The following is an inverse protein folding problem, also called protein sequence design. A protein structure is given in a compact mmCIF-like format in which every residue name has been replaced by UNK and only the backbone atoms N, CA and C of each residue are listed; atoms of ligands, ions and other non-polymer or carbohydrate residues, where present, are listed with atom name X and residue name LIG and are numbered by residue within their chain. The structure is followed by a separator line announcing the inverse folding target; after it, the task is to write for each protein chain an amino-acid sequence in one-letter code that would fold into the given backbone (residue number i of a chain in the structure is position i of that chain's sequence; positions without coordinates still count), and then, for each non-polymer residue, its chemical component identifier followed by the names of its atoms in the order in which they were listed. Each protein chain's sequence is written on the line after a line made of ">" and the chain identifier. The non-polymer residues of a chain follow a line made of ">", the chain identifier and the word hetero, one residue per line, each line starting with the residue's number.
data_IF_167658916312
#
_entry.id   IF_167658916312
#
_cell.length_a   1.000
_cell.length_b   1.000
_cell.length_c   1.000
_cell.angle_alpha   90.00
_cell.angle_beta   90.00
_cell.angle_gamma   90.00
#
_symmetry.space_group_name_H-M   'P 1'
#
loop_
_entity.id
_entity.type
_entity.pdbx_description
1 polymer ?
#
# COMPACT_ATOMS: atom_id res chain seq x y z
N UNK A 1 19.72 -3.80 -26.09
CA UNK A 1 18.74 -2.99 -25.32
C UNK A 1 18.07 -3.24 -24.04
N UNK A 2 17.93 -2.73 -22.91
CA UNK A 2 17.29 -3.11 -21.55
C UNK A 2 15.81 -2.96 -21.93
N UNK A 3 15.29 -4.50 -22.14
CA UNK A 3 13.85 -4.65 -22.46
C UNK A 3 13.32 -3.84 -21.45
N UNK A 4 12.12 -3.05 -22.88
CA UNK A 4 11.72 -2.16 -21.48
C UNK A 4 10.36 -2.90 -21.26
N UNK A 5 10.13 -2.84 -20.00
CA UNK A 5 8.92 -3.44 -19.63
C UNK A 5 7.87 -3.53 -20.22
N UNK A 6 7.37 -4.57 -20.38
CA UNK A 6 6.12 -4.49 -21.62
C UNK A 6 4.88 -3.81 -20.32
N UNK A 7 3.84 -3.12 -20.95
CA UNK A 7 2.91 -2.45 -20.47
C UNK A 7 2.01 -3.25 -19.92
N UNK A 8 2.22 -3.76 -18.53
CA UNK A 8 1.43 -4.41 -17.74
C UNK A 8 0.53 -3.44 -17.34
N UNK A 9 -1.11 -3.39 -17.78
CA UNK A 9 -1.79 -2.50 -17.26
C UNK A 9 -2.63 -3.72 -16.40
N UNK A 10 -2.28 -4.78 -16.47
CA UNK A 10 -3.20 -6.23 -16.04
C UNK A 10 -2.80 -6.10 -14.54
N UNK A 11 -3.25 -6.13 -13.32
CA UNK A 11 -3.02 -6.64 -11.94
C UNK A 11 -2.55 -7.93 -12.00
N UNK A 12 -2.86 -8.73 -12.72
CA UNK A 12 -2.19 -10.42 -12.79
C UNK A 12 -0.68 -10.30 -13.78
N UNK A 13 -0.61 -9.66 -14.51
CA UNK A 13 0.72 -9.33 -14.92
C UNK A 13 1.70 -8.54 -14.37
N UNK A 14 1.13 -7.42 -13.31
CA UNK A 14 1.94 -6.98 -12.74
C UNK A 14 2.29 -7.83 -11.45
N UNK A 15 1.95 -8.66 -10.86
CA UNK A 15 2.39 -9.87 -9.98
C UNK A 15 3.11 -10.96 -10.57
N UNK A 16 2.53 -11.36 -11.64
CA UNK A 16 3.71 -12.43 -12.54
C UNK A 16 5.19 -11.87 -12.80
N UNK A 17 4.90 -10.41 -13.25
CA UNK A 17 6.61 -10.23 -13.60
C UNK A 17 7.49 -9.35 -12.47
N UNK A 18 6.65 -9.34 -11.45
CA UNK A 18 7.19 -9.19 -9.79
C UNK A 18 7.63 -9.99 -9.17
N UNK A 19 7.01 -11.34 -9.93
CA UNK A 19 7.55 -12.32 -9.20
C UNK A 19 8.29 -13.04 -9.59
N UNK A 20 8.76 -12.89 -11.19
CA UNK A 20 9.47 -13.12 -11.89
C UNK A 20 11.10 -12.57 -11.51
N UNK A 21 10.77 -11.55 -11.09
CA UNK A 21 12.07 -10.40 -11.37
C UNK A 21 12.77 -10.49 -9.62
N UNK A 22 11.36 -10.89 -8.83
CA UNK A 22 12.01 -10.46 -7.40
C UNK A 22 12.10 -11.67 -6.80
N UNK A 23 11.52 -13.26 -7.51
CA UNK A 23 11.11 -14.11 -6.62
C UNK A 23 10.08 -14.09 -5.68
N UNK A 24 9.68 -13.16 -5.14
CA UNK A 24 8.84 -12.85 -3.82
C UNK A 24 7.29 -12.52 -4.94
N UNK A 25 5.79 -13.09 -4.13
CA UNK A 25 4.76 -12.90 -4.73
C UNK A 25 4.45 -11.07 -3.80
N UNK A 26 4.16 -10.63 -5.05
CA UNK A 26 3.91 -9.21 -4.67
C UNK A 26 2.54 -8.75 -3.72
N UNK A 27 1.31 -9.28 -3.89
CA UNK A 27 -0.06 -8.95 -3.32
C UNK A 27 0.23 -9.38 -1.72
N UNK A 28 0.55 -10.94 -1.33
CA UNK A 28 0.89 -11.43 0.50
C UNK A 28 2.41 -10.35 0.87
N UNK A 29 2.79 -10.34 -0.05
CA UNK A 29 4.22 -9.43 0.48
C UNK A 29 3.51 -7.62 0.94
N UNK A 30 2.90 -7.66 -0.15
CA UNK A 30 2.85 -6.17 0.25
C UNK A 30 1.63 -5.80 1.46
N UNK A 31 0.55 -6.53 1.23
CA UNK A 31 0.25 -6.81 2.39
C UNK A 31 0.34 -6.72 3.56
N UNK A 32 1.21 -8.03 3.90
CA UNK A 32 2.37 -7.99 5.45
C UNK A 32 2.57 -6.85 5.50
N UNK A 33 3.41 -6.06 4.42
CA UNK A 33 3.75 -5.03 4.62
C UNK A 33 2.73 -3.65 5.10
N UNK A 34 1.85 -3.36 4.43
CA UNK A 34 1.14 -2.66 5.19
C UNK A 34 0.65 -2.64 6.34
N UNK A 35 0.10 -4.48 6.49
CA UNK A 35 -0.47 -4.50 7.96
C UNK A 35 0.89 -4.09 8.97
N UNK A 36 2.37 -4.23 8.86
CA UNK A 36 3.53 -4.13 9.26
C UNK A 36 3.21 -2.36 9.56
N UNK A 37 3.55 -2.04 8.72
CA UNK A 37 3.60 -0.22 8.96
C UNK A 37 1.98 0.34 9.14
N UNK A 38 0.91 -0.28 9.61
CA UNK A 38 -0.49 0.07 9.60
C UNK A 38 -0.40 1.49 11.01
N UNK A 39 0.29 0.61 12.50
CA UNK A 39 -0.01 1.04 13.32
C UNK A 39 0.84 2.58 13.43
N UNK A 40 1.88 2.38 12.77
CA UNK A 40 2.99 3.68 12.44
C UNK A 40 2.43 4.86 11.92
N UNK A 41 1.77 4.20 10.40
CA UNK A 41 1.20 5.22 9.71
C UNK A 41 -0.37 6.16 10.63
N UNK A 42 -1.13 5.51 11.51
CA UNK A 42 -2.49 5.92 12.28
C UNK A 42 -1.55 6.55 13.38
N UNK A 43 -0.72 6.59 13.97
CA UNK A 43 -0.10 6.90 14.97
C UNK A 43 0.18 8.24 14.14
N UNK A 44 0.26 8.52 13.34
CA UNK A 44 1.07 9.99 12.34
C UNK A 44 0.15 10.90 11.73
N UNK A 45 -1.48 9.65 10.99
CA UNK A 45 -2.50 10.72 11.01
C UNK A 45 -2.99 11.25 12.04
N UNK A 46 -3.21 10.55 13.59
CA UNK A 46 -3.45 10.99 14.08
C UNK A 46 -2.91 12.66 14.70
N UNK A 47 -1.74 12.74 14.59
CA UNK A 47 -1.13 13.84 14.79
C UNK A 47 -0.89 15.19 13.76
N UNK A 48 -1.93 14.79 12.69
CA UNK A 48 -2.04 15.59 12.27
C UNK A 48 -3.34 16.73 12.55
N UNK A 49 -3.42 17.81 12.67
CA UNK A 49 -4.52 18.63 12.33
C UNK A 49 -5.08 19.46 11.20
N UNK A 50 -6.26 20.38 11.13
CA UNK A 50 -6.47 21.35 10.32
C UNK A 50 -7.40 20.16 9.29
N UNK A 51 -7.46 20.73 8.13
CA UNK A 51 -8.05 20.11 6.86
C UNK A 51 -7.90 18.91 6.55
N UNK A 52 -6.89 18.27 6.51
CA UNK A 52 -6.00 17.33 6.21
C UNK A 52 -6.17 16.18 7.81
N UNK A 53 -5.89 16.63 8.77
CA UNK A 53 -6.41 15.49 9.88
C UNK A 53 -8.04 15.74 9.80
N UNK A 54 -8.89 16.34 9.52
CA UNK A 54 -10.32 16.09 9.69
C UNK A 54 -10.60 14.89 8.92
N UNK A 55 -10.20 14.68 7.35
CA UNK A 55 -10.13 14.13 6.39
C UNK A 55 -9.68 12.78 7.12
N UNK A 56 -8.24 12.60 7.17
CA UNK A 56 -8.07 11.39 8.22
C UNK A 56 -8.48 10.80 9.41
N UNK A 57 -9.54 11.31 9.87
CA UNK A 57 -9.85 11.59 10.90
C UNK A 57 -11.37 10.06 10.68
N UNK A 58 -11.84 10.68 9.81
CA UNK A 58 -13.28 10.51 9.18
C UNK A 58 -12.59 8.84 8.54
N UNK A 59 -11.32 8.96 7.56
CA UNK A 59 -10.65 7.37 7.36
C UNK A 59 -10.61 6.61 8.20
N UNK A 60 -9.95 6.83 9.31
CA UNK A 60 -9.86 6.27 10.46
C UNK A 60 -11.23 5.60 11.21
N UNK A 61 -11.98 6.45 11.33
CA UNK A 61 -12.90 6.08 11.86
C UNK A 61 -13.96 4.98 11.15
N UNK A 62 -13.70 5.33 10.04
CA UNK A 62 -14.46 4.00 8.77
C UNK A 62 -13.44 2.80 8.90
N UNK A 63 -12.42 2.80 9.30
CA UNK A 63 -11.37 1.37 9.52
C UNK A 63 -11.74 0.87 10.92
N UNK A 64 -12.89 1.57 12.14
CA UNK A 64 -12.46 1.42 13.10
C UNK A 64 -11.54 1.43 13.61
N UNK A 65 -10.84 2.18 13.49
CA UNK A 65 -9.64 2.27 14.55
C UNK A 65 -10.10 3.47 15.62
N UNK A 66 -10.07 2.87 16.76
CA UNK A 66 -10.31 3.93 17.69
C UNK A 66 -9.00 4.40 18.39
#
# INVERSE_FOLDING_TARGET
>A
MKDRWPALFDPYQINAEFQRTTTVLLEPKFMSALDRHTPKLLTLFRAKGGALGRRLEIIMELLQVQ
#
